data_IF_393758858663
#
_entry.id   IF_393758858663
#
_cell.length_a   1.000
_cell.length_b   1.000
_cell.length_c   1.000
_cell.angle_alpha   90.00
_cell.angle_beta   90.00
_cell.angle_gamma   90.00
#
_symmetry.space_group_name_H-M   'P 1'
#
loop_
_entity.id
_entity.type
_entity.pdbx_description
1 polymer ?
#
# COMPACT_ATOMS: atom_id res chain seq x y z
N UNK A 1 0.66 13.71 -12.63
CA UNK A 1 0.78 12.45 -12.07
C UNK A 1 0.64 11.36 -11.98
N UNK A 2 -0.57 11.30 -13.40
CA UNK A 2 -1.51 10.25 -13.25
C UNK A 2 -1.20 9.52 -14.23
N UNK A 3 -0.08 9.31 -15.21
CA UNK A 3 0.50 8.76 -16.07
C UNK A 3 2.23 8.32 -16.47
N UNK A 4 2.59 8.17 -15.10
CA UNK A 4 4.27 7.90 -15.04
C UNK A 4 4.44 6.93 -15.14
N UNK A 5 3.47 5.27 -15.11
CA UNK A 5 3.47 4.27 -15.26
C UNK A 5 3.11 3.93 -16.64
N UNK A 6 2.85 4.86 -17.53
CA UNK A 6 1.72 4.57 -18.76
C UNK A 6 2.71 3.92 -20.06
N UNK A 7 3.92 3.96 -19.66
CA UNK A 7 5.02 3.99 -20.75
C UNK A 7 6.23 2.67 -20.18
N UNK A 8 5.77 2.39 -18.88
CA UNK A 8 6.55 1.74 -17.82
C UNK A 8 6.62 0.10 -17.93
N UNK A 9 7.63 -0.29 -18.56
CA UNK A 9 7.52 -2.09 -18.22
C UNK A 9 7.37 -2.63 -16.76
N UNK A 10 6.48 -2.77 -16.48
CA UNK A 10 6.34 -3.31 -15.03
C UNK A 10 6.51 -4.83 -15.33
N UNK A 11 7.28 -5.58 -13.84
CA UNK A 11 7.81 -7.02 -13.77
C UNK A 11 6.53 -7.67 -13.52
N UNK A 12 5.89 -8.46 -13.47
CA UNK A 12 4.80 -9.36 -12.69
C UNK A 12 4.95 -9.29 -10.93
N UNK A 13 5.82 -9.21 -10.68
CA UNK A 13 5.81 -9.37 -9.19
C UNK A 13 5.96 -7.74 -8.31
N UNK A 14 6.04 -6.80 -9.48
CA UNK A 14 5.69 -5.19 -9.10
C UNK A 14 4.15 -5.06 -9.28
N UNK A 15 3.49 -5.62 -10.84
CA UNK A 15 2.13 -5.61 -11.09
C UNK A 15 1.23 -6.32 -10.28
N UNK A 16 1.63 -7.67 -9.13
CA UNK A 16 0.83 -8.14 -8.40
C UNK A 16 1.03 -7.42 -6.78
N UNK A 17 2.05 -6.22 -6.88
CA UNK A 17 2.15 -5.57 -5.76
C UNK A 17 0.81 -4.23 -5.75
N UNK A 18 1.11 -3.94 -7.21
CA UNK A 18 -0.36 -2.83 -7.51
C UNK A 18 -1.61 -3.41 -7.28
N UNK A 19 -2.14 -4.55 -7.58
CA UNK A 19 -3.08 -5.63 -7.77
C UNK A 19 -3.77 -5.60 -6.16
N UNK A 20 -2.89 -6.35 -5.06
CA UNK A 20 -3.41 -6.43 -4.04
C UNK A 20 -3.23 -5.17 -3.62
N UNK A 21 -2.29 -4.24 -3.53
CA UNK A 21 -2.53 -2.60 -3.08
C UNK A 21 -3.91 -1.95 -3.37
N UNK A 22 -4.39 -2.40 -4.97
CA UNK A 22 -5.60 -1.63 -5.47
C UNK A 22 -7.03 -2.45 -4.56
N UNK A 23 -7.02 -3.99 -4.06
CA UNK A 23 -7.82 -4.44 -3.36
C UNK A 23 -7.97 -3.36 -1.79
N UNK A 24 -6.47 -3.62 -1.08
CA UNK A 24 -6.61 -2.58 -0.21
C UNK A 24 -7.27 -0.94 0.19
N UNK A 25 -6.87 -0.41 -1.27
CA UNK A 25 -7.47 0.84 -1.64
C UNK A 25 -8.85 1.19 -1.64
N UNK A 26 -9.38 0.19 -2.65
CA UNK A 26 -11.01 -0.07 -2.62
C UNK A 26 -11.52 -0.45 -1.19
N UNK A 27 -11.11 -1.22 -0.33
CA UNK A 27 -11.32 -1.77 0.99
C UNK A 27 -11.47 -0.46 1.59
N UNK A 28 -10.65 0.61 1.60
CA UNK A 28 -10.39 1.75 2.30
C UNK A 28 -11.73 2.54 1.71
N UNK A 29 -12.14 2.90 0.90
CA UNK A 29 -12.79 3.71 0.16
C UNK A 29 -14.55 3.37 0.46
N UNK A 30 -14.95 2.01 0.74
CA UNK A 30 -15.84 1.12 0.99
C UNK A 30 -16.83 2.16 2.49
N UNK A 31 -15.80 1.68 3.04
CA UNK A 31 -16.38 2.99 4.56
C UNK A 31 -16.02 4.01 4.61
N UNK A 32 -16.42 4.80 5.63
CA UNK A 32 -16.35 5.90 6.49
C UNK A 32 -15.45 5.96 7.42
N UNK A 33 -14.65 6.16 8.13
CA UNK A 33 -13.96 6.18 9.65
C UNK A 33 -14.50 6.80 10.31
N UNK A 34 -14.16 6.48 11.59
CA UNK A 34 -15.11 7.38 12.51
C UNK A 34 -14.28 8.63 12.94
N UNK A 35 -14.46 9.03 13.58
CA UNK A 35 -14.15 10.85 13.69
C UNK A 35 -12.83 10.68 14.59
N UNK A 36 -12.46 10.23 15.78
CA UNK A 36 -11.05 10.08 16.56
C UNK A 36 -10.28 9.55 15.13
N UNK A 37 -10.22 8.54 14.57
CA UNK A 37 -9.02 7.85 13.41
C UNK A 37 -9.46 9.01 12.01
N UNK A 38 -10.15 9.81 11.51
CA UNK A 38 -10.52 10.54 11.06
C UNK A 38 -9.06 12.15 11.57
N UNK A 39 -9.36 12.95 12.34
CA UNK A 39 -8.74 13.78 12.90
C UNK A 39 -7.21 13.07 13.35
N UNK A 40 -6.90 11.91 13.72
CA UNK A 40 -5.83 11.47 13.86
C UNK A 40 -4.65 11.34 12.91
N UNK A 41 -5.30 10.68 11.50
CA UNK A 41 -4.72 10.17 10.18
C UNK A 41 -4.67 11.62 9.84
N UNK A 42 -5.97 13.07 9.66
CA UNK A 42 -5.94 13.86 8.50
C UNK A 42 -6.65 13.43 7.42
N UNK A 43 -7.26 12.33 7.55
CA UNK A 43 -8.22 11.72 6.29
C UNK A 43 -9.04 12.67 5.57
N UNK A 44 -9.49 13.83 6.22
CA UNK A 44 -10.09 14.74 5.22
C UNK A 44 -9.36 15.63 4.54
N UNK A 45 -8.13 15.28 4.56
CA UNK A 45 -7.36 16.56 3.31
C UNK A 45 -6.98 15.64 1.44
N UNK A 46 -6.75 16.67 0.80
CA UNK A 46 -6.36 16.03 -0.23
C UNK A 46 -5.48 15.22 -0.61
N UNK A 47 -4.31 15.23 0.26
CA UNK A 47 -2.69 14.82 0.53
C UNK A 47 -2.78 13.46 1.61
N UNK A 48 -3.75 12.77 1.62
CA UNK A 48 -4.05 11.27 2.05
C UNK A 48 -3.02 10.26 0.82
N UNK A 49 -2.19 9.71 1.48
CA UNK A 49 -1.49 8.74 1.26
C UNK A 49 -1.35 7.93 1.64
N UNK A 50 -0.60 7.16 0.99
CA UNK A 50 -0.37 5.00 1.29
C UNK A 50 -0.22 5.12 2.52
N UNK A 51 0.36 5.45 3.78
CA UNK A 51 0.32 5.41 4.73
C UNK A 51 -0.67 5.58 5.93
N UNK A 52 -1.11 6.70 5.82
CA UNK A 52 -2.60 7.25 5.85
C UNK A 52 -3.96 6.01 5.74
N UNK A 53 -3.75 5.39 4.28
CA UNK A 53 -4.71 4.63 4.32
C UNK A 53 -4.56 2.76 4.99
N UNK A 54 -3.55 2.64 5.19
CA UNK A 54 -3.06 1.47 5.35
C UNK A 54 -3.06 1.61 7.12
N UNK A 55 -2.78 2.50 7.78
CA UNK A 55 -3.28 2.70 9.39
C UNK A 55 -4.56 2.83 9.20
N UNK A 56 -5.36 3.59 8.47
CA UNK A 56 -6.90 3.39 8.51
C UNK A 56 -7.72 2.27 8.81
N UNK A 57 -7.12 1.80 7.73
CA UNK A 57 -7.45 0.10 7.52
C UNK A 57 -7.11 -0.77 8.98
N UNK A 58 -5.78 -0.67 9.17
CA UNK A 58 -5.18 -1.21 10.87
C UNK A 58 -6.25 -0.60 12.05
N UNK A 59 -6.61 0.60 12.21
CA UNK A 59 -7.95 0.88 12.82
C UNK A 59 -8.98 0.56 12.88
N UNK A 60 -9.73 0.21 11.76
CA UNK A 60 -11.00 -0.25 11.69
C UNK A 60 -10.83 -2.16 12.20
N UNK A 61 -9.19 -2.71 11.76
CA UNK A 61 -9.58 -4.23 12.41
C UNK A 61 -9.30 -4.15 13.56
N UNK A 62 -8.59 -3.16 14.12
CA UNK A 62 -8.66 -3.25 15.48
C UNK A 62 -9.88 -2.95 16.25
N UNK A 63 -10.53 -1.97 15.85
CA UNK A 63 -12.42 -1.65 16.44
C UNK A 63 -13.23 -2.60 16.29
N UNK A 64 -13.38 -3.67 15.34
CA UNK A 64 -14.50 -4.45 15.25
C UNK A 64 -15.21 -4.63 14.34
N UNK A 65 -15.65 -3.07 13.82
CA UNK A 65 -16.79 -2.03 13.40
C UNK A 65 -17.16 -2.98 11.80
N UNK A 66 -16.05 -3.47 11.25
CA UNK A 66 -16.05 -3.62 10.24
C UNK A 66 -15.18 -5.32 9.81
N UNK A 67 -15.59 -6.12 8.72
CA UNK A 67 -14.73 -7.06 8.28
C UNK A 67 -13.51 -6.76 8.77
N UNK A 68 -12.34 -7.35 9.30
CA UNK A 68 -11.15 -7.33 9.31
C UNK A 68 -10.59 -7.28 7.41
N UNK A 69 -9.73 -6.57 7.32
CA UNK A 69 -9.03 -6.68 5.59
C UNK A 69 -7.65 -7.11 6.16
N UNK A 70 -7.27 -8.17 5.45
CA UNK A 70 -5.79 -8.63 5.35
C UNK A 70 -4.93 -8.37 4.27
N UNK A 71 -3.96 -7.91 5.23
CA UNK A 71 -2.42 -7.52 5.20
C UNK A 71 -1.66 -8.54 4.29
N UNK A 72 -2.04 -9.66 4.39
CA UNK A 72 -0.95 -10.79 4.17
C UNK A 72 -0.92 -11.16 3.02
N UNK A 73 -1.38 -10.44 1.98
CA UNK A 73 -1.56 -10.71 0.63
C UNK A 73 -0.25 -9.99 0.05
N UNK A 74 -0.64 -8.39 0.22
CA UNK A 74 0.23 -7.51 -0.37
C UNK A 74 1.61 -7.54 0.48
N UNK A 75 1.35 -8.11 1.77
CA UNK A 75 2.74 -8.18 2.63
C UNK A 75 3.80 -9.32 1.58
N UNK A 76 3.45 -10.34 1.10
CA UNK A 76 3.78 -11.69 0.28
C UNK A 76 4.17 -11.00 -0.64
N UNK A 77 3.49 -10.09 -1.54
CA UNK A 77 3.41 -9.83 -3.02
C UNK A 77 4.76 -8.57 -2.61
N UNK A 78 5.22 -7.81 -1.69
CA UNK A 78 5.79 -6.69 -1.13
C UNK A 78 7.34 -7.27 -0.98
N UNK A 79 7.10 -8.87 -0.31
CA UNK A 79 8.33 -9.44 0.07
C UNK A 79 9.21 -10.07 -0.84
N UNK A 80 8.89 -10.50 -1.77
CA UNK A 80 8.57 -11.36 -3.86
C UNK A 80 9.49 -10.01 -4.05
N UNK A 81 8.78 -9.28 -4.45
CA UNK A 81 9.49 -8.14 -5.14
C UNK A 81 10.92 -7.48 -4.21
N UNK A 82 10.58 -7.15 -3.14
CA UNK A 82 12.13 -6.92 -2.16
C UNK A 82 13.19 -7.59 -2.06
N UNK A 83 12.91 -9.04 -2.20
CA UNK A 83 13.85 -10.34 -2.74
C UNK A 83 14.27 -9.97 -3.79
N UNK A 84 14.03 -9.77 -4.80
CA UNK A 84 14.03 -9.40 -6.26
C UNK A 84 14.98 -8.65 -6.40
N UNK A 85 14.61 -6.95 -5.83
CA UNK A 85 15.72 -5.68 -5.63
C UNK A 85 15.99 -5.54 -5.02
N UNK A 86 16.38 -6.19 -3.76
CA UNK A 86 17.82 -6.00 -3.18
C UNK A 86 19.45 -6.51 -3.68
N UNK A 87 19.43 -7.40 -4.30
CA UNK A 87 20.35 -7.39 -5.25
C UNK A 87 20.97 -6.77 -5.74
N UNK A 88 20.15 -6.60 -6.92
CA UNK A 88 19.89 -5.46 -7.91
C UNK A 88 20.44 -3.93 -7.69
N UNK A 89 20.58 -3.34 -5.96
CA UNK A 89 20.75 -1.97 -5.70
C UNK A 89 22.19 -1.93 -5.58
N UNK A 90 22.41 -3.15 -5.49
CA UNK A 90 24.17 -3.37 -5.56
C UNK A 90 24.94 -3.86 -6.65
N UNK A 91 24.23 -4.61 -7.33
CA UNK A 91 24.81 -4.84 -8.64
C UNK A 91 24.41 -3.25 -9.88
N UNK A 92 23.29 -2.42 -9.36
CA UNK A 92 23.54 -1.09 -10.18
C UNK A 92 23.82 -0.16 -9.86
N UNK A 93 24.82 -0.66 -8.71
CA UNK A 93 25.36 0.54 -7.57
C UNK A 93 24.63 1.69 -7.18
N UNK A 94 23.64 1.52 -7.14
CA UNK A 94 22.57 2.03 -6.12
C UNK A 94 23.44 2.34 -4.69
N UNK A 95 23.50 1.39 -4.35
CA UNK A 95 24.55 1.57 -2.92
C UNK A 95 25.92 0.59 -3.29
N UNK A 96 26.75 1.29 -2.48
CA UNK A 96 27.81 0.65 -2.65
C UNK A 96 28.51 -0.35 -1.23
N UNK A 97 28.45 -1.24 -1.55
CA UNK A 97 29.22 -2.55 -0.36
C UNK A 97 30.36 -2.23 0.34
#
# INVERSE_FOLDING_TARGET
MVQYLSDKVISSEAQSVLDEGRKLWQAYFTHIDNHMVREQLKLNRPDVGWFQVRNALTARNNSGDYMPVSFSNFEAAYTQLTDKLRPMVYELNFLKV
#
